data_IF_295623859090
#
_entry.id   IF_295623859090
#
_cell.length_a   1.000
_cell.length_b   1.000
_cell.length_c   1.000
_cell.angle_alpha   90.00
_cell.angle_beta   90.00
_cell.angle_gamma   90.00
#
_symmetry.space_group_name_H-M   'P 1'
#
loop_
_entity.id
_entity.type
_entity.pdbx_description
1 polymer ?
#
# COMPACT_ATOMS: atom_id res chain seq x y z
N UNK A 1 -1.88 -9.69 -18.29
CA UNK A 1 -1.19 -8.63 -17.65
C UNK A 1 -0.89 -8.22 -16.41
N UNK A 2 0.33 -8.02 -16.22
CA UNK A 2 0.79 -7.84 -14.44
C UNK A 2 -0.29 -6.48 -13.31
N UNK A 3 -0.60 -7.21 -12.20
CA UNK A 3 -1.10 -6.12 -11.35
C UNK A 3 -0.33 -5.65 -10.15
N UNK A 4 -0.36 -4.49 -10.16
CA UNK A 4 0.82 -3.77 -8.67
C UNK A 4 -0.61 -3.45 -7.46
N UNK A 5 0.09 -3.87 -6.53
CA UNK A 5 -0.56 -3.53 -5.07
C UNK A 5 0.22 -2.75 -4.39
N UNK A 6 -0.27 -1.41 -3.82
CA UNK A 6 0.82 -1.28 -2.53
C UNK A 6 -0.32 -0.50 -1.42
N UNK A 7 0.21 -1.61 -0.21
CA UNK A 7 -0.64 -0.77 0.82
C UNK A 7 0.79 -0.17 1.60
N UNK A 8 0.16 1.20 2.23
CA UNK A 8 0.68 1.92 3.20
C UNK A 8 -0.07 1.88 4.44
N UNK A 9 1.20 0.93 5.45
CA UNK A 9 0.84 0.71 6.97
C UNK A 9 1.36 1.63 7.50
N UNK A 10 0.93 2.12 9.13
CA UNK A 10 1.41 2.20 10.24
C UNK A 10 3.20 2.40 10.01
N UNK A 11 3.93 1.11 9.80
CA UNK A 11 5.11 0.36 9.98
C UNK A 11 5.90 0.39 8.57
N UNK A 12 4.96 -0.31 7.81
CA UNK A 12 5.60 -0.24 6.17
C UNK A 12 5.45 -0.25 4.93
N UNK A 13 5.41 -0.19 3.76
CA UNK A 13 4.67 0.47 2.52
C UNK A 13 5.41 -1.23 1.91
N UNK A 14 4.16 -1.66 1.32
CA UNK A 14 4.75 -2.81 0.87
C UNK A 14 4.26 -2.12 -1.22
N UNK A 15 4.77 -3.38 -1.70
CA UNK A 15 4.80 -3.18 -3.53
C UNK A 15 4.83 -5.00 -3.34
N UNK A 16 3.57 -4.97 -3.74
CA UNK A 16 3.67 -6.59 -4.50
C UNK A 16 2.78 -6.98 -6.05
N UNK A 17 3.52 -7.28 -7.08
CA UNK A 17 3.39 -7.69 -8.32
C UNK A 17 3.17 -8.76 -8.31
N UNK A 18 1.98 -8.82 -9.35
CA UNK A 18 1.24 -10.66 -9.92
C UNK A 18 1.29 -10.58 -11.26
N UNK A 19 1.60 -11.48 -11.76
CA UNK A 19 1.14 -11.59 -13.43
C UNK A 19 -0.80 -12.18 -12.99
N UNK A 20 -1.63 -11.86 -13.46
CA UNK A 20 -2.87 -11.70 -13.68
C UNK A 20 -2.89 -13.35 -14.99
N UNK A 21 -4.08 -13.60 -14.66
CA UNK A 21 -4.81 -14.58 -15.68
C UNK A 21 -4.38 -16.00 -15.58
N UNK A 22 -3.49 -16.16 -14.65
CA UNK A 22 -2.60 -17.30 -14.55
C UNK A 22 -3.18 -18.16 -13.83
N UNK A 23 -3.25 -19.56 -13.90
CA UNK A 23 -3.62 -20.72 -12.63
C UNK A 23 -3.51 -20.49 -11.41
N UNK A 24 -1.92 -19.83 -10.95
CA UNK A 24 -0.99 -19.84 -9.89
C UNK A 24 -0.67 -18.50 -10.33
N UNK A 25 -1.19 -17.30 -9.73
CA UNK A 25 -0.83 -16.29 -10.05
C UNK A 25 0.58 -16.20 -9.12
N UNK A 26 1.64 -15.72 -9.78
CA UNK A 26 3.27 -16.04 -9.14
C UNK A 26 3.63 -14.55 -9.04
N UNK A 27 4.24 -14.11 -8.41
CA UNK A 27 4.93 -13.24 -7.35
C UNK A 27 5.69 -12.20 -8.42
N UNK A 28 5.29 -11.28 -9.20
CA UNK A 28 6.87 -10.68 -10.14
C UNK A 28 7.53 -10.48 -9.24
N UNK A 29 7.44 -9.56 -8.57
CA UNK A 29 7.79 -8.48 -7.40
C UNK A 29 7.08 -8.63 -5.85
N UNK A 30 7.97 -8.44 -4.72
CA UNK A 30 7.60 -8.07 -3.51
C UNK A 30 8.36 -7.56 -2.73
N UNK A 31 8.03 -6.14 -2.51
CA UNK A 31 9.04 -5.08 -2.19
C UNK A 31 8.89 -4.48 -1.18
N UNK A 32 9.30 -4.43 0.87
CA UNK A 32 8.70 -3.72 1.68
C UNK A 32 10.04 -2.85 2.46
N UNK A 33 9.40 -1.85 2.40
CA UNK A 33 9.77 -0.39 3.51
C UNK A 33 9.55 -0.73 4.18
N UNK A 34 10.79 -0.41 5.76
CA UNK A 34 10.24 0.05 6.77
C UNK A 34 10.03 0.87 7.06
N UNK A 35 9.30 2.23 7.61
CA UNK A 35 9.32 3.56 7.23
C UNK A 35 9.17 4.01 8.75
N UNK A 36 7.84 3.61 8.81
CA UNK A 36 7.61 3.73 10.36
C UNK A 36 6.52 5.33 10.39
N UNK A 37 5.85 5.33 9.74
CA UNK A 37 4.90 6.73 9.49
C UNK A 37 3.91 6.87 10.47
N UNK A 38 3.62 5.85 11.70
CA UNK A 38 2.84 6.03 12.77
C UNK A 38 3.68 6.19 13.74
N UNK A 39 5.08 5.81 13.68
CA UNK A 39 5.64 6.39 15.23
C UNK A 39 5.18 7.45 15.79
N UNK A 40 5.10 7.38 17.08
CA UNK A 40 4.36 8.68 17.67
C UNK A 40 3.29 8.96 17.88
N UNK A 41 2.55 8.38 16.68
CA UNK A 41 1.37 9.09 16.53
C UNK A 41 -0.08 8.99 17.99
N UNK A 42 0.33 8.43 18.76
CA UNK A 42 -0.70 8.41 20.20
C UNK A 42 -0.29 9.50 20.72
N UNK A 43 0.92 9.78 20.82
CA UNK A 43 1.47 10.90 21.55
C UNK A 43 1.70 12.35 20.90
N UNK A 44 1.50 12.37 19.23
CA UNK A 44 1.61 13.75 18.18
C UNK A 44 0.52 14.30 17.71
N UNK A 45 -0.49 13.41 17.38
CA UNK A 45 -1.51 13.13 16.49
C UNK A 45 -0.99 13.76 14.91
N UNK A 46 0.23 13.19 14.73
CA UNK A 46 1.14 13.32 13.79
C UNK A 46 1.49 12.12 12.88
N UNK A 47 1.46 12.14 11.61
CA UNK A 47 2.56 10.71 10.80
C UNK A 47 4.22 11.46 11.20
N UNK A 48 5.30 10.66 11.55
CA UNK A 48 6.30 10.35 11.37
C UNK A 48 7.05 11.31 10.39
N UNK A 49 7.52 12.31 10.82
CA UNK A 49 8.44 12.90 9.41
C UNK A 49 9.15 12.69 8.34
N UNK A 50 10.39 11.95 9.21
CA UNK A 50 11.00 11.19 8.86
C UNK A 50 10.48 10.23 7.86
N UNK A 51 9.77 9.10 8.48
CA UNK A 51 8.61 8.18 7.57
C UNK A 51 8.39 8.11 6.72
N UNK A 52 7.53 9.59 6.82
CA UNK A 52 6.83 9.96 5.58
C UNK A 52 7.94 10.05 4.56
N UNK A 53 9.16 11.08 4.64
CA UNK A 53 9.69 11.15 3.80
C UNK A 53 10.48 9.65 3.48
N UNK A 54 10.57 8.88 4.00
CA UNK A 54 11.12 7.52 3.66
C UNK A 54 9.88 6.61 2.61
N UNK A 55 8.66 7.15 3.20
CA UNK A 55 7.59 6.45 2.54
C UNK A 55 7.50 6.92 1.09
N UNK A 56 7.62 8.10 0.91
CA UNK A 56 7.64 9.02 -0.87
C UNK A 56 8.68 8.60 -1.10
N UNK A 57 10.07 7.99 -0.69
CA UNK A 57 10.81 7.72 -1.68
C UNK A 57 10.74 6.22 -1.88
N UNK A 58 10.38 5.32 -1.01
CA UNK A 58 9.76 4.16 -1.48
C UNK A 58 8.67 3.96 -2.60
N UNK A 59 7.84 4.46 -2.50
CA UNK A 59 6.63 4.78 -3.84
C UNK A 59 7.09 5.69 -4.69
N UNK A 60 8.09 6.50 -4.52
CA UNK A 60 8.76 6.74 -6.11
C UNK A 60 9.53 5.60 -7.02
N UNK A 61 10.08 4.97 -6.56
CA UNK A 61 10.95 3.61 -6.47
C UNK A 61 10.23 2.22 -6.82
N UNK A 62 8.97 2.33 -5.78
CA UNK A 62 7.13 1.30 -6.60
C UNK A 62 6.99 1.44 -7.79
N UNK A 63 6.83 3.09 -8.18
CA UNK A 63 6.34 3.53 -9.48
C UNK A 63 7.63 3.04 -10.22
N UNK A 64 8.79 3.25 -10.50
CA UNK A 64 9.77 2.64 -11.39
C UNK A 64 9.32 1.16 -11.65
N UNK A 65 9.50 0.44 -10.45
CA UNK A 65 9.60 -0.68 -10.36
C UNK A 65 8.51 -1.34 -11.76
N UNK A 66 6.84 -0.79 -10.75
CA UNK A 66 5.88 -0.98 -11.75
C UNK A 66 6.10 -0.64 -13.17
N UNK A 67 6.20 0.45 -13.87
CA UNK A 67 6.59 0.72 -14.97
C UNK A 67 7.62 -0.18 -15.82
N UNK A 68 8.57 -0.34 -14.96
CA UNK A 68 9.65 -1.26 -15.69
C UNK A 68 9.02 -2.53 -16.34
N UNK A 69 7.95 -2.92 -15.45
CA UNK A 69 7.10 -4.25 -15.25
C UNK A 69 6.22 -4.30 -16.44
N UNK A 70 6.20 -3.34 -16.63
CA UNK A 70 5.00 -2.77 -17.73
C UNK A 70 3.35 -2.80 -16.86
N UNK A 71 3.35 -2.29 -15.63
CA UNK A 71 2.10 -2.88 -15.25
C UNK A 71 0.87 -1.47 -15.43
N UNK A 72 0.20 -1.99 -16.21
CA UNK A 72 -1.09 -1.15 -16.27
C UNK A 72 -2.59 -0.68 -15.01
N UNK A 73 -2.77 -2.38 -14.66
CA UNK A 73 -3.81 -2.00 -13.12
C UNK A 73 -2.93 -1.87 -12.04
N UNK A 74 -3.25 -0.61 -11.27
CA UNK A 74 -2.65 -0.47 -10.14
C UNK A 74 -3.57 -0.16 -8.96
N UNK A 75 -3.51 -0.59 -7.96
CA UNK A 75 -3.76 -0.19 -6.91
C UNK A 75 -3.28 0.15 -5.54
N UNK A 76 -3.61 0.68 -4.60
CA UNK A 76 -2.85 1.47 -3.55
C UNK A 76 -3.76 2.10 -2.17
N UNK A 77 -3.53 1.66 -1.23
CA UNK A 77 -4.66 1.47 -0.06
C UNK A 77 -3.63 2.01 0.92
N UNK A 78 -4.59 3.16 1.88
CA UNK A 78 -3.51 3.46 3.35
C UNK A 78 -4.44 2.98 4.56
N UNK A 79 -3.68 2.69 5.62
CA UNK A 79 -4.67 2.93 6.88
C UNK A 79 -5.40 4.19 7.43
N UNK A 80 -6.03 3.85 8.36
CA UNK A 80 -6.97 4.71 8.83
C UNK A 80 -6.19 5.66 9.73
N UNK A 81 -4.63 5.53 9.94
CA UNK A 81 -3.97 6.56 10.75
C UNK A 81 -3.51 7.63 9.63
N UNK A 82 -3.27 7.29 8.23
CA UNK A 82 -2.83 8.49 7.70
C UNK A 82 -4.38 9.18 7.19
N UNK A 83 -5.54 8.67 7.52
CA UNK A 83 -6.80 10.09 7.45
C UNK A 83 -7.20 10.38 8.35
N UNK A 84 -6.27 10.15 9.70
CA UNK A 84 -6.65 10.83 11.08
C UNK A 84 -5.49 11.93 11.59
N UNK A 85 -4.52 11.50 11.14
CA UNK A 85 -3.27 12.43 11.66
C UNK A 85 -3.67 13.83 10.92
N UNK A 86 -2.89 14.29 11.60
CA UNK A 86 -2.85 16.18 11.59
C UNK A 86 -2.44 16.36 9.85
N UNK A 87 -1.56 15.62 9.46
CA UNK A 87 -0.63 16.44 8.65
C UNK A 87 -0.88 15.13 7.53
N UNK A 88 -1.80 14.17 7.72
CA UNK A 88 -2.29 12.39 7.05
C UNK A 88 -2.72 13.22 5.82
N UNK A 89 -3.98 14.36 5.09
CA UNK A 89 -4.20 14.97 4.18
C UNK A 89 -3.13 15.05 3.21
N UNK A 90 -1.95 15.90 3.77
CA UNK A 90 -0.79 16.39 2.61
C UNK A 90 0.14 15.18 2.48
N UNK A 91 0.29 14.04 3.73
CA UNK A 91 0.78 13.21 2.90
C UNK A 91 0.15 11.96 1.99
N UNK A 92 -1.03 12.22 1.94
CA UNK A 92 -1.67 11.03 0.92
C UNK A 92 -1.41 11.94 -0.12
N UNK A 93 -1.69 13.05 -0.19
CA UNK A 93 -1.62 13.70 -1.98
C UNK A 93 0.34 13.91 -2.32
N UNK A 94 0.90 14.05 -1.24
CA UNK A 94 2.37 13.60 -1.93
C UNK A 94 2.40 12.10 -2.14
N UNK A 95 2.20 11.25 -1.38
CA UNK A 95 2.26 9.57 -1.96
C UNK A 95 1.55 9.11 -2.96
N UNK A 96 0.50 10.17 -3.48
CA UNK A 96 -0.57 10.08 -4.92
C UNK A 96 0.51 10.02 -5.85
N UNK A 97 1.46 11.67 -5.51
CA UNK A 97 1.89 12.18 -6.73
C UNK A 97 3.02 11.20 -7.11
N UNK A 98 4.14 10.86 -5.93
CA UNK A 98 5.50 9.67 -5.72
C UNK A 98 4.77 8.08 -6.52
N UNK A 99 3.30 7.81 -6.37
CA UNK A 99 3.01 6.76 -6.93
C UNK A 99 2.55 6.59 -8.38
N UNK A 100 2.05 7.94 -8.29
CA UNK A 100 1.32 8.38 -9.77
C UNK A 100 0.15 7.82 -10.05
N UNK A 101 -0.75 7.18 -8.85
CA UNK A 101 -1.95 7.10 -9.48
C UNK A 101 -3.07 6.97 -7.67
N UNK A 102 -4.39 7.13 -7.65
CA UNK A 102 -5.30 7.73 -6.42
C UNK A 102 -4.97 6.83 -5.30
N UNK A 103 -4.91 6.42 -4.14
CA UNK A 103 -4.37 6.06 -3.07
C UNK A 103 -5.76 6.39 -2.09
N UNK A 104 -6.51 4.64 -1.47
CA UNK A 104 -7.33 4.82 -1.36
C UNK A 104 -7.41 4.53 0.20
N UNK A 105 -7.94 5.49 1.00
CA UNK A 105 -7.66 5.87 2.44
C UNK A 105 -8.71 4.38 3.00
N UNK A 106 -8.32 3.99 4.14
CA UNK A 106 -9.69 3.07 4.97
C UNK A 106 -9.98 3.32 6.04
N UNK A 107 -11.29 2.91 6.65
CA UNK A 107 -11.86 3.53 7.25
C UNK A 107 -11.70 2.77 8.86
N UNK A 108 -10.93 1.52 8.85
CA UNK A 108 -11.15 0.18 9.51
C UNK A 108 -10.63 -0.85 9.56
N UNK A 109 -10.31 -1.81 10.78
CA UNK A 109 -9.61 -3.11 10.24
C UNK A 109 -10.72 -4.02 9.14
N UNK A 110 -11.71 -3.73 9.96
CA UNK A 110 -12.94 -4.85 8.65
C UNK A 110 -13.31 -4.11 7.29
N UNK A 111 -12.89 -2.55 7.19
CA UNK A 111 -12.99 -2.27 5.93
C UNK A 111 -11.73 -2.55 5.19
N UNK A 112 -10.31 -2.65 5.85
CA UNK A 112 -9.25 -2.80 5.23
C UNK A 112 -9.20 -4.12 4.41
N UNK A 113 -10.03 -4.91 5.37
CA UNK A 113 -9.58 -6.91 4.92
C UNK A 113 -10.74 -6.72 3.27
N UNK A 114 -11.54 -6.05 3.78
CA UNK A 114 -12.73 -6.24 2.39
C UNK A 114 -11.82 -5.25 1.21
N UNK A 115 -11.23 -4.52 1.58
CA UNK A 115 -10.60 -3.91 0.51
C UNK A 115 -9.70 -4.31 -0.26
N UNK A 116 -9.14 -4.98 0.97
CA UNK A 116 -7.81 -5.88 -0.21
C UNK A 116 -8.47 -6.92 -0.61
N UNK A 117 -9.66 -7.82 -0.16
CA UNK A 117 -10.43 -8.71 -1.19
C UNK A 117 -11.16 -8.06 -2.53
N UNK A 118 -11.31 -6.86 -2.42
CA UNK A 118 -11.95 -6.23 -3.43
C UNK A 118 -10.99 -5.90 -4.39
N UNK A 119 -9.28 -5.55 -3.62
CA UNK A 119 -8.64 -5.22 -4.90
C UNK A 119 -8.29 -6.48 -5.41
N UNK A 120 -8.05 -7.22 -5.13
CA UNK A 120 -7.34 -8.83 -5.47
C UNK A 120 -8.18 -9.97 -6.11
N UNK A 121 -9.87 -9.48 -6.08
CA UNK A 121 -10.72 -9.78 -6.29
C UNK A 121 -10.52 -10.92 -7.97
N UNK A 122 -9.86 -10.02 -8.76
CA UNK A 122 -9.92 -10.24 -9.72
C UNK A 122 -8.42 -11.52 -9.89
N UNK A 123 -7.52 -11.50 -9.63
CA UNK A 123 -6.44 -12.65 -9.17
C UNK A 123 -6.71 -13.96 -9.00
N UNK A 124 -6.97 -14.80 -9.63
CA UNK A 124 -6.95 -16.51 -9.43
C UNK A 124 -5.70 -16.80 -8.74
N UNK A 125 -6.58 -17.60 -7.32
CA UNK A 125 -5.97 -18.00 -6.18
C UNK A 125 -4.59 -16.70 -5.74
N UNK A 126 -5.74 -15.74 -5.56
CA UNK A 126 -4.80 -14.81 -4.60
C UNK A 126 -5.37 -14.75 -3.15
N UNK A 127 -6.64 -16.12 -2.59
CA UNK A 127 -6.35 -16.01 -0.61
C UNK A 127 -5.14 -15.88 -0.15
N UNK A 128 -4.18 -16.28 -0.23
CA UNK A 128 -2.95 -16.24 0.88
C UNK A 128 -2.25 -14.59 0.59
N UNK A 129 -2.68 -13.87 -0.54
CA UNK A 129 -2.53 -12.34 -0.67
C UNK A 129 -3.33 -11.01 -0.21
N UNK A 130 -4.31 -11.99 -0.14
CA UNK A 130 -5.84 -11.23 0.55
C UNK A 130 -5.22 -11.16 2.28
N UNK A 131 -5.11 -12.31 2.54
CA UNK A 131 -4.42 -12.95 4.09
C UNK A 131 -3.07 -11.51 4.51
N UNK A 132 -2.43 -12.20 3.45
CA UNK A 132 -0.98 -11.11 3.48
C UNK A 132 -1.46 -9.73 3.82
N UNK A 133 -2.26 -9.24 3.04
CA UNK A 133 -2.51 -7.94 2.65
C UNK A 133 -3.35 -6.97 4.44
N UNK A 134 -4.40 -7.97 4.51
CA UNK A 134 -4.95 -7.70 5.17
C UNK A 134 -4.49 -7.62 6.65
N UNK A 135 -2.80 -8.55 6.86
CA UNK A 135 -2.08 -8.61 8.38
C UNK A 135 -1.72 -7.48 8.30
N UNK A 136 -1.03 -6.77 7.01
CA UNK A 136 0.08 -5.47 6.71
C UNK A 136 -1.14 -4.23 6.81
N UNK A 137 -2.67 -4.44 6.96
CA UNK A 137 -3.13 -2.96 7.02
C UNK A 137 -3.44 -2.78 8.41
N UNK A 138 -3.50 -4.40 8.93
CA UNK A 138 -3.63 -4.34 10.78
C UNK A 138 -2.50 -3.71 11.69
N UNK A 139 -1.59 -4.31 10.85
CA UNK A 139 -0.32 -4.52 12.22
C UNK A 139 0.80 -3.96 11.08
N UNK A 140 0.72 -2.93 10.41
CA UNK A 140 1.98 -2.24 9.35
C UNK A 140 1.93 -0.86 9.79
#
# INVERSE_FOLDING_TARGET
APVAIVDIGSNSVRLVVYESGQRNAATLQNEKAICGIGRDMVSTGRLHAEGCAEALEALARFRLIADGLGVEQREAVATAAARDAVNGAEFITKAERAWGSPIKVLAGEDEARIAAEGVVAGIPNADGLVAELAVDLRFG
#
